data_IF_788715931733
#
_entry.id   IF_788715931733
#
_cell.length_a   1.000
_cell.length_b   1.000
_cell.length_c   1.000
_cell.angle_alpha   90.00
_cell.angle_beta   90.00
_cell.angle_gamma   90.00
#
_symmetry.space_group_name_H-M   'P 1'
#
loop_
_entity.id
_entity.type
_entity.pdbx_description
1 polymer ?
#
# COMPACT_ATOMS: atom_id res chain seq x y z
N UNK A 1 0.68 -72.44 -5.85
CA UNK A 1 1.74 -72.63 -4.71
C UNK A 1 1.34 -71.59 -3.78
N UNK A 2 0.85 -71.91 -2.16
CA UNK A 2 0.42 -71.12 -1.56
C UNK A 2 2.00 -70.12 -1.18
N UNK A 3 1.74 -69.00 -1.57
CA UNK A 3 2.35 -67.82 -1.06
C UNK A 3 2.39 -67.73 0.29
N UNK A 4 3.61 -68.32 1.36
CA UNK A 4 3.91 -68.07 2.54
C UNK A 4 4.38 -66.82 2.91
N UNK A 5 3.58 -66.14 3.06
CA UNK A 5 3.75 -64.38 3.85
C UNK A 5 4.35 -64.65 4.96
N UNK A 6 6.16 -64.31 5.09
CA UNK A 6 6.44 -63.77 5.84
C UNK A 6 6.13 -62.60 7.14
N UNK A 7 6.01 -63.16 8.06
CA UNK A 7 5.06 -62.15 9.30
C UNK A 7 5.83 -60.79 9.57
N UNK A 8 7.30 -60.92 9.28
CA UNK A 8 8.32 -59.83 9.53
C UNK A 8 9.02 -58.84 8.42
N UNK A 9 8.23 -59.41 7.08
CA UNK A 9 8.32 -58.29 6.08
C UNK A 9 6.84 -57.44 5.92
N UNK A 10 5.67 -58.25 6.55
CA UNK A 10 4.77 -57.48 6.41
C UNK A 10 4.62 -56.52 7.48
N UNK A 11 4.72 -56.34 8.49
CA UNK A 11 5.42 -55.41 9.81
C UNK A 11 5.77 -54.16 9.01
N UNK A 12 7.15 -54.45 8.80
CA UNK A 12 8.30 -53.24 7.69
C UNK A 12 7.35 -52.53 7.06
N UNK A 13 6.73 -53.51 6.13
CA UNK A 13 6.23 -52.42 4.95
C UNK A 13 4.44 -51.19 5.90
N UNK A 14 4.11 -52.03 7.05
CA UNK A 14 3.48 -51.06 7.68
C UNK A 14 3.84 -49.75 8.62
N UNK A 15 5.24 -50.29 9.52
CA UNK A 15 5.58 -49.23 9.76
C UNK A 15 6.27 -48.54 8.69
N UNK A 16 6.51 -48.69 7.55
CA UNK A 16 7.50 -47.57 6.29
C UNK A 16 6.39 -46.63 6.24
N UNK A 17 4.87 -47.28 6.07
CA UNK A 17 4.16 -46.38 5.43
C UNK A 17 3.36 -45.61 6.71
N UNK A 18 3.03 -46.16 7.46
CA UNK A 18 2.65 -44.97 8.96
C UNK A 18 4.11 -43.62 9.24
N UNK A 19 5.38 -43.66 9.01
CA UNK A 19 6.09 -42.97 8.71
C UNK A 19 6.10 -42.09 7.88
N UNK A 20 5.66 -42.51 6.88
CA UNK A 20 5.63 -41.77 5.54
C UNK A 20 4.15 -41.06 5.69
N UNK A 21 3.01 -41.46 6.12
CA UNK A 21 1.90 -40.76 6.52
C UNK A 21 1.84 -39.50 7.49
N UNK A 22 2.47 -39.87 8.51
CA UNK A 22 3.11 -39.18 9.44
C UNK A 22 3.20 -37.75 9.48
N UNK A 23 4.88 -38.03 8.27
CA UNK A 23 5.60 -36.92 7.85
C UNK A 23 4.54 -35.97 6.50
N UNK A 24 3.93 -36.94 6.13
CA UNK A 24 3.35 -36.11 4.81
C UNK A 24 2.08 -35.09 5.68
N UNK A 25 1.84 -35.71 6.82
CA UNK A 25 0.73 -35.01 7.46
C UNK A 25 1.02 -33.93 8.11
N UNK A 26 2.49 -34.05 8.71
CA UNK A 26 3.40 -32.87 9.24
C UNK A 26 3.83 -31.60 8.17
N UNK A 27 4.19 -32.28 7.10
CA UNK A 27 4.17 -31.25 5.54
C UNK A 27 2.96 -30.51 5.57
N UNK A 28 1.29 -31.08 5.03
CA UNK A 28 0.71 -30.79 5.11
C UNK A 28 0.28 -29.55 6.15
N UNK A 29 0.51 -29.62 7.61
CA UNK A 29 0.39 -28.88 8.26
C UNK A 29 0.70 -27.83 8.61
N UNK A 30 2.47 -27.89 8.52
CA UNK A 30 3.37 -26.78 8.45
C UNK A 30 2.78 -25.92 7.22
N UNK A 31 3.03 -26.36 5.97
CA UNK A 31 2.95 -25.59 4.56
C UNK A 31 0.83 -24.74 4.88
N UNK A 32 0.20 -25.02 5.44
CA UNK A 32 -0.73 -24.08 5.76
C UNK A 32 -0.50 -22.89 6.63
N UNK A 33 0.58 -23.16 7.37
CA UNK A 33 0.59 -22.39 8.80
C UNK A 33 1.20 -20.99 7.69
N UNK A 34 1.95 -21.53 6.66
CA UNK A 34 3.15 -20.53 6.51
C UNK A 34 2.47 -19.49 5.24
N UNK A 35 1.24 -20.36 4.49
CA UNK A 35 0.35 -19.11 3.71
C UNK A 35 0.17 -18.12 3.93
N UNK A 36 -0.22 -17.68 5.15
CA UNK A 36 -1.04 -16.52 5.92
C UNK A 36 0.39 -15.83 6.04
N UNK A 37 1.72 -16.29 6.53
CA UNK A 37 2.80 -15.22 6.74
C UNK A 37 3.29 -14.87 5.13
N UNK A 38 3.51 -15.57 4.50
CA UNK A 38 3.89 -15.28 3.05
C UNK A 38 2.77 -14.11 2.49
N UNK A 39 1.34 -13.96 2.71
CA UNK A 39 0.28 -13.15 2.38
C UNK A 39 0.69 -11.87 2.88
N UNK A 40 1.14 -11.98 4.33
CA UNK A 40 1.07 -10.80 5.16
C UNK A 40 2.39 -9.86 4.09
N UNK A 41 3.84 -10.85 4.57
CA UNK A 41 4.98 -10.58 3.56
C UNK A 41 5.31 -10.04 2.51
N UNK A 42 3.83 -10.65 1.51
CA UNK A 42 3.99 -10.14 -0.13
C UNK A 42 2.74 -8.51 -0.01
N UNK A 43 1.89 -8.38 1.27
CA UNK A 43 1.06 -7.02 1.33
C UNK A 43 2.35 -6.23 1.40
N UNK A 44 3.04 -6.13 2.43
CA UNK A 44 4.29 -5.30 3.09
C UNK A 44 5.06 -4.47 2.10
N UNK A 45 5.31 -5.53 0.65
CA UNK A 45 6.47 -4.93 0.14
C UNK A 45 5.18 -4.10 -1.35
N UNK A 46 4.14 -4.32 -0.79
CA UNK A 46 2.91 -3.73 -1.85
C UNK A 46 2.54 -1.97 -0.94
N UNK A 47 2.76 -1.32 -0.13
CA UNK A 47 3.04 -0.46 0.75
C UNK A 47 3.97 0.49 0.10
N UNK A 48 4.69 0.12 -0.89
CA UNK A 48 5.64 1.50 -1.43
C UNK A 48 5.32 1.64 -3.10
N UNK A 49 4.30 2.79 -2.75
CA UNK A 49 4.04 3.09 -4.47
C UNK A 49 5.52 3.23 -5.13
N UNK A 50 5.34 3.36 -6.97
CA UNK A 50 6.46 3.33 -7.86
C UNK A 50 6.36 4.55 -7.96
N UNK A 51 7.52 5.37 -8.16
CA UNK A 51 7.69 6.91 -8.08
C UNK A 51 7.68 7.15 -9.68
N UNK A 52 6.98 7.86 -9.75
CA UNK A 52 7.10 8.34 -11.64
C UNK A 52 8.35 9.06 -11.86
N UNK A 53 8.91 8.78 -13.20
CA UNK A 53 9.61 9.57 -13.59
C UNK A 53 9.71 11.43 -13.06
N UNK A 54 8.33 12.12 -13.65
CA UNK A 54 8.09 13.03 -13.80
C UNK A 54 7.84 13.43 -12.04
N UNK A 55 8.54 13.01 -11.06
CA UNK A 55 7.88 13.42 -9.68
C UNK A 55 6.42 13.12 -8.91
N UNK A 56 5.85 12.17 -10.02
CA UNK A 56 4.51 12.10 -9.36
C UNK A 56 4.14 10.76 -8.47
N UNK A 57 3.49 10.74 -8.26
CA UNK A 57 3.37 9.63 -6.79
C UNK A 57 2.05 9.09 -6.41
N UNK A 58 1.61 8.11 -6.67
CA UNK A 58 0.42 7.73 -6.27
C UNK A 58 0.31 7.05 -5.31
N UNK A 59 -0.92 7.23 -4.46
CA UNK A 59 -0.71 7.10 -2.66
C UNK A 59 -1.90 6.39 -2.49
N UNK A 60 -2.66 5.25 -2.39
CA UNK A 60 -3.49 4.99 -1.53
C UNK A 60 -3.79 5.21 -0.11
N UNK A 61 -5.18 4.80 0.79
CA UNK A 61 -4.89 5.15 1.95
C UNK A 61 -3.54 4.29 2.89
N UNK A 62 -3.22 4.65 3.68
CA UNK A 62 -2.26 4.30 4.54
C UNK A 62 -0.57 3.64 3.74
N UNK A 63 -0.61 4.13 2.52
CA UNK A 63 0.29 3.90 1.59
C UNK A 63 1.48 4.81 2.14
N UNK A 64 2.66 4.81 1.55
CA UNK A 64 3.89 5.73 1.96
C UNK A 64 4.63 5.17 0.39
N UNK A 65 5.63 6.13 0.18
CA UNK A 65 6.59 6.44 -0.43
C UNK A 65 7.66 7.07 -1.00
N UNK A 66 8.92 6.69 -0.76
CA UNK A 66 9.99 7.04 -0.98
C UNK A 66 10.32 7.89 -1.86
N UNK A 67 10.79 9.11 -2.16
CA UNK A 67 11.53 10.04 -3.00
C UNK A 67 12.11 10.56 -2.48
N UNK A 68 13.79 9.58 -3.01
CA UNK A 68 14.83 9.86 -2.79
C UNK A 68 15.06 9.94 -1.05
N UNK A 69 15.11 11.41 -0.66
CA UNK A 69 15.46 11.39 0.84
C UNK A 69 14.42 12.00 1.72
N UNK A 70 13.40 12.09 0.99
CA UNK A 70 11.82 12.27 1.37
C UNK A 70 10.71 10.82 1.42
N UNK A 71 10.03 10.97 2.25
CA UNK A 71 9.33 9.45 2.77
C UNK A 71 7.66 10.10 2.73
N UNK A 72 7.12 9.99 2.19
CA UNK A 72 5.75 10.50 1.92
C UNK A 72 4.58 9.78 2.52
N UNK A 73 3.83 9.48 3.47
CA UNK A 73 2.75 8.59 4.08
C UNK A 73 1.37 9.87 3.72
N UNK A 74 0.21 8.81 3.01
CA UNK A 74 -1.34 9.33 2.83
C UNK A 74 -2.12 8.93 3.94
N UNK A 75 -2.44 9.27 4.77
CA UNK A 75 -2.97 8.88 6.53
C UNK A 75 -4.65 8.69 6.14
N UNK A 76 -4.75 9.66 5.30
CA UNK A 76 -6.12 9.95 5.16
C UNK A 76 -7.05 11.12 4.52
N UNK A 77 -8.30 10.86 4.08
CA UNK A 77 -8.95 12.49 3.91
C UNK A 77 -9.78 12.83 5.32
N UNK A 78 -9.48 14.06 5.44
CA UNK A 78 -9.68 14.83 6.69
C UNK A 78 -11.24 15.71 6.19
N UNK A 79 -11.77 15.66 4.40
CA UNK A 79 -12.64 16.81 4.22
C UNK A 79 -12.90 16.59 2.87
N UNK A 80 -13.59 16.15 2.45
CA UNK A 80 -13.53 16.37 0.63
C UNK A 80 -15.21 17.06 0.14
N UNK A 81 -14.56 18.43 -0.42
CA UNK A 81 -16.26 19.06 -0.81
C UNK A 81 -15.87 19.30 -2.77
N UNK A 82 -15.11 18.24 -2.79
CA UNK A 82 -15.24 17.95 -4.37
C UNK A 82 -16.12 18.26 -5.02
N UNK A 83 -16.81 19.30 -6.49
CA UNK A 83 -17.97 19.40 -6.82
C UNK A 83 -18.29 17.67 -8.08
N UNK A 84 -19.31 16.75 -7.81
CA UNK A 84 -19.26 15.67 -8.04
C UNK A 84 -19.51 15.88 -9.97
N UNK A 85 -18.57 15.04 -10.40
CA UNK A 85 -19.12 15.27 -12.14
C UNK A 85 -20.03 15.06 -13.00
N UNK A 86 -21.27 14.83 -12.18
CA UNK A 86 -22.34 14.81 -12.61
C UNK A 86 -23.45 16.18 -11.98
N UNK A 87 -22.94 16.78 -11.89
CA UNK A 87 -23.54 18.22 -11.03
C UNK A 87 -22.60 19.42 -11.76
N UNK A 88 -22.94 20.26 -12.03
CA UNK A 88 -22.83 21.57 -11.90
C UNK A 88 -23.17 22.63 -10.35
N UNK A 89 -21.62 22.67 -10.02
CA UNK A 89 -21.61 23.29 -9.42
C UNK A 89 -20.96 24.91 -9.83
N UNK A 90 -21.66 26.02 -8.98
CA UNK A 90 -21.32 27.31 -8.45
C UNK A 90 -19.76 27.27 -8.23
N UNK A 91 -19.58 26.83 -7.49
CA UNK A 91 -18.01 26.52 -6.37
C UNK A 91 -17.67 25.45 -6.39
N UNK A 92 -16.18 25.53 -7.03
CA UNK A 92 -15.22 23.79 -7.39
C UNK A 92 -15.01 24.27 -5.50
N UNK A 93 -15.11 22.88 -4.86
CA UNK A 93 -14.85 22.98 -3.21
C UNK A 93 -13.18 21.49 -3.58
N UNK A 94 -12.62 21.72 -2.64
CA UNK A 94 -11.21 20.89 -2.69
C UNK A 94 -11.63 19.81 -1.44
N UNK A 95 -10.40 19.45 -1.85
CA UNK A 95 -10.14 17.97 -0.38
C UNK A 95 -9.23 18.34 0.11
N UNK A 96 -8.96 18.03 1.28
CA UNK A 96 -8.23 18.18 2.38
C UNK A 96 -8.25 16.60 2.57
N UNK A 97 -6.07 16.33 2.52
CA UNK A 97 -6.08 14.89 2.92
C UNK A 97 -4.64 15.28 3.97
N UNK A 98 -4.60 14.75 4.77
CA UNK A 98 -3.73 14.36 5.66
C UNK A 98 -2.53 13.69 5.33
N UNK A 99 -1.40 13.96 5.47
CA UNK A 99 0.00 14.03 4.86
C UNK A 99 0.98 13.57 5.89
N UNK A 100 1.62 12.65 6.23
CA UNK A 100 3.02 12.65 7.15
C UNK A 100 4.22 12.58 5.88
N UNK A 101 4.95 13.57 6.76
CA UNK A 101 6.10 13.70 5.77
C UNK A 101 7.99 13.38 7.27
N UNK A 102 8.86 12.32 6.01
CA UNK A 102 9.79 12.58 7.22
C UNK A 102 11.09 12.74 5.98
N UNK A 103 11.80 13.97 5.86
CA UNK A 103 13.19 13.83 5.54
C UNK A 103 14.14 14.26 6.47
N UNK A 104 15.11 13.49 6.35
CA UNK A 104 16.52 13.51 7.04
C UNK A 104 16.57 13.93 8.84
N UNK A 105 15.61 13.10 8.91
CA UNK A 105 15.28 13.18 10.94
C UNK A 105 14.26 14.60 10.75
N UNK A 106 13.46 14.83 10.16
CA UNK A 106 12.63 16.04 10.43
C UNK A 106 11.07 15.41 9.73
N UNK A 107 10.43 15.17 10.80
CA UNK A 107 9.06 14.77 10.91
C UNK A 107 7.90 15.87 10.92
N UNK A 108 6.99 15.50 10.14
CA UNK A 108 5.93 16.45 9.94
C UNK A 108 4.00 16.02 9.53
N UNK A 109 2.88 16.13 10.74
CA UNK A 109 2.16 15.70 9.61
C UNK A 109 1.26 17.22 9.59
N UNK A 110 0.75 17.29 8.33
CA UNK A 110 0.19 18.09 7.73
C UNK A 110 -1.52 18.20 7.07
N UNK A 111 -2.15 18.67 6.80
CA UNK A 111 -3.45 18.84 6.21
C UNK A 111 -3.03 19.33 4.26
N UNK A 112 -2.77 18.67 3.66
CA UNK A 112 -2.68 19.24 1.80
C UNK A 112 -4.65 19.24 1.51
N UNK A 113 -4.40 20.56 0.92
CA UNK A 113 -5.64 20.72 0.42
C UNK A 113 -5.39 20.88 -0.98
N UNK A 114 -5.85 20.48 -2.10
CA UNK A 114 -5.80 20.40 -3.53
C UNK A 114 -5.93 21.47 -4.32
N UNK A 115 -6.43 22.73 -4.01
CA UNK A 115 -6.34 24.21 -4.63
C UNK A 115 -5.26 25.28 -3.60
N UNK A 116 -4.74 24.10 -2.67
CA UNK A 116 -3.51 25.40 -2.24
C UNK A 116 -2.34 25.12 -3.03
N UNK A 117 -1.38 26.35 -3.17
CA UNK A 117 -0.22 26.30 -3.28
C UNK A 117 0.48 25.01 -3.14
N UNK A 118 1.71 24.47 -3.63
CA UNK A 118 2.82 23.63 -3.41
C UNK A 118 3.41 24.04 -2.36
N UNK A 119 2.86 23.05 -0.76
CA UNK A 119 3.59 23.19 0.27
C UNK A 119 5.36 22.72 0.11
N UNK A 120 6.25 23.94 1.20
CA UNK A 120 7.62 23.54 0.80
C UNK A 120 8.15 22.88 1.89
N UNK A 121 8.59 21.28 1.30
CA UNK A 121 9.29 20.84 2.96
C UNK A 121 10.80 20.72 2.52
N UNK A 122 11.79 20.90 3.45
CA UNK A 122 13.14 20.74 2.83
C UNK A 122 12.80 21.27 1.69
N UNK A 123 14.00 20.80 0.79
CA UNK A 123 14.22 20.95 -0.81
C UNK A 123 13.12 20.61 -1.46
N UNK A 124 11.96 20.01 -1.18
CA UNK A 124 10.60 19.64 -1.78
C UNK A 124 9.67 20.29 -1.84
N UNK A 125 8.82 20.82 -2.98
CA UNK A 125 7.85 21.41 -3.31
C UNK A 125 6.72 20.30 -3.67
N UNK A 126 5.47 19.79 -2.68
CA UNK A 126 4.52 18.69 -2.61
C UNK A 126 3.38 19.24 -2.77
N UNK A 127 2.33 18.58 -4.14
CA UNK A 127 1.21 19.14 -4.10
C UNK A 127 0.29 18.25 -4.78
N UNK A 128 -0.92 18.48 -4.56
CA UNK A 128 -1.76 17.27 -4.95
C UNK A 128 -2.56 17.56 -6.17
N UNK A 129 -1.80 16.77 -7.33
CA UNK A 129 -2.89 16.91 -8.98
C UNK A 129 -4.09 16.24 -9.38
N UNK A 130 -3.89 15.08 -8.17
CA UNK A 130 -4.90 14.20 -9.09
C UNK A 130 -5.81 13.99 -7.89
N UNK A 131 -7.00 13.20 -7.45
CA UNK A 131 -7.81 12.92 -6.88
C UNK A 131 -8.59 11.72 -7.07
N UNK A 132 -8.49 10.63 -6.72
CA UNK A 132 -9.66 9.08 -6.79
C UNK A 132 -9.97 8.56 -5.76
N UNK A 133 -11.34 7.96 -6.27
CA UNK A 133 -12.03 7.85 -7.35
C UNK A 133 -12.73 9.47 -7.31
N UNK A 134 -13.45 9.77 -8.19
CA UNK A 134 -14.10 11.06 -8.88
C UNK A 134 -15.52 11.20 -7.81
N UNK A 135 -15.70 12.24 -7.56
CA UNK A 135 -16.50 12.57 -6.60
C UNK A 135 -18.08 12.45 -7.30
N UNK A 136 -19.16 11.75 -7.32
CA UNK A 136 -20.44 11.43 -7.66
C UNK A 136 -21.51 11.88 -6.75
N UNK A 137 -22.63 11.95 -7.26
CA UNK A 137 -23.69 12.88 -6.45
C UNK A 137 -24.84 11.25 -6.13
N UNK A 138 -24.64 10.31 -6.83
CA UNK A 138 -25.79 9.14 -6.95
C UNK A 138 -25.11 8.31 -6.11
N UNK A 139 -23.63 8.25 -5.72
CA UNK A 139 -22.88 6.89 -5.63
C UNK A 139 -22.35 7.58 -3.87
N UNK A 140 -21.92 6.74 -3.06
CA UNK A 140 -21.46 7.02 -1.98
C UNK A 140 -19.78 6.95 -1.92
N UNK A 141 -19.13 7.94 -1.71
CA UNK A 141 -17.76 7.28 -1.79
C UNK A 141 -17.26 6.53 -0.74
N UNK A 142 -16.22 5.45 -1.23
CA UNK A 142 -15.65 4.28 -0.18
C UNK A 142 -14.00 5.05 0.34
N UNK A 143 -14.22 5.39 1.56
CA UNK A 143 -13.16 6.28 1.86
C UNK A 143 -11.75 5.20 1.86
N UNK A 144 -12.36 3.76 1.70
CA UNK A 144 -10.83 3.16 1.77
C UNK A 144 -10.17 2.86 -0.20
N UNK A 145 -11.28 3.29 -0.73
CA UNK A 145 -10.68 3.56 -2.68
C UNK A 145 -9.59 4.99 -2.34
N UNK A 146 -10.02 5.98 -1.98
CA UNK A 146 -9.01 6.90 -2.35
C UNK A 146 -7.74 6.95 -2.69
N UNK A 147 -7.04 7.11 -3.59
CA UNK A 147 -6.14 7.33 -4.55
C UNK A 147 -5.52 8.71 -4.87
N UNK A 148 -4.37 9.66 -4.29
CA UNK A 148 -4.34 10.65 -4.49
C UNK A 148 -2.95 10.58 -5.14
N UNK A 149 -3.10 11.52 -6.17
CA UNK A 149 -1.44 11.37 -7.15
C UNK A 149 -1.07 12.88 -6.25
N UNK A 150 0.31 12.58 -5.33
CA UNK A 150 1.27 13.59 -5.55
C UNK A 150 2.19 14.28 -6.72
N UNK A 151 2.71 15.34 -6.44
CA UNK A 151 3.54 15.93 -7.42
C UNK A 151 4.64 16.53 -6.67
N UNK A 152 6.29 16.14 -6.54
CA UNK A 152 7.02 16.34 -5.77
C UNK A 152 8.19 16.87 -6.65
N UNK A 153 8.18 18.31 -6.73
CA UNK A 153 9.33 18.75 -7.91
C UNK A 153 10.36 19.40 -6.41
N UNK A 154 12.05 19.56 -7.19
CA UNK A 154 13.28 19.85 -6.05
C UNK A 154 13.20 21.62 -6.80
N UNK A 155 12.54 21.90 -5.20
CA UNK A 155 13.18 23.29 -4.68
C UNK A 155 14.58 23.79 -5.22
N UNK A 156 14.75 24.86 -6.59
CA UNK A 156 15.88 24.94 -6.78
C UNK A 156 16.56 26.12 -5.46
N UNK A 157 17.66 26.03 -4.88
CA UNK A 157 17.88 27.16 -3.55
C UNK A 157 17.86 28.45 -4.70
N UNK A 158 17.37 29.80 -3.70
CA UNK A 158 17.16 30.98 -4.46
C UNK A 158 18.80 31.25 -5.15
N UNK A 159 18.78 31.48 -6.22
CA UNK A 159 20.12 31.99 -6.74
C UNK A 159 20.25 33.27 -6.17
N UNK A 160 21.53 33.45 -5.12
CA UNK A 160 22.09 34.88 -4.93
C UNK A 160 22.94 35.24 -5.97
N UNK A 161 22.26 36.42 -6.40
CA UNK A 161 22.81 37.35 -7.12
C UNK A 161 23.75 38.48 -5.97
#
# INVERSE_FOLDING_TARGET
MPIQYNKVTWYSIVASILVFIGTLFVVLHITEQYKELFLLQTSLASITSPVSPNGDVVLGLYQIADYKDLELSFDGVTQDNRCPVDVECIEAGAITARVSLNSSGHSEERNFTSDEVPYIFGQYAISIVRVAPEASSTLPLDRKKYVIVFHIDKVSPPVSL
#
